data_IF_973102168261
#
_entry.id   IF_973102168261
#
_cell.length_a   1.000
_cell.length_b   1.000
_cell.length_c   1.000
_cell.angle_alpha   90.00
_cell.angle_beta   90.00
_cell.angle_gamma   90.00
#
_symmetry.space_group_name_H-M   'P 1'
#
loop_
_entity.id
_entity.type
_entity.pdbx_description
1 polymer ?
#
# COMPACT_ATOMS: atom_id res chain seq x y z
N UNK A 1 -17.39 -1.94 -4.21
CA UNK A 1 -16.75 -1.93 -2.97
C UNK A 1 -15.92 -0.61 -2.99
N UNK A 2 -14.56 -0.44 -1.89
CA UNK A 2 -14.18 0.49 -1.92
C UNK A 2 -13.11 0.50 -2.89
N UNK A 3 -12.17 1.26 -3.70
CA UNK A 3 -11.04 1.47 -4.43
C UNK A 3 -10.40 2.41 -3.68
N UNK A 4 -8.84 2.05 -3.70
CA UNK A 4 -7.70 3.26 -3.90
C UNK A 4 -6.37 3.10 -4.35
N UNK A 5 -6.43 3.74 -5.04
CA UNK A 5 -4.79 4.26 -5.79
C UNK A 5 -3.62 4.78 -4.99
N UNK A 6 -2.95 4.81 -4.82
CA UNK A 6 -0.95 5.03 -4.24
C UNK A 6 -0.28 4.71 -5.42
N UNK A 7 0.14 6.40 -5.42
CA UNK A 7 1.75 6.71 -6.26
C UNK A 7 2.78 6.10 -5.06
N UNK A 8 3.22 5.39 -5.18
CA UNK A 8 4.15 4.84 -4.41
C UNK A 8 5.66 4.62 -4.77
N UNK A 9 6.71 4.76 -3.66
CA UNK A 9 8.14 4.21 -3.75
C UNK A 9 8.16 2.47 -4.46
N UNK A 10 9.20 2.20 -5.14
CA UNK A 10 9.11 0.70 -5.28
C UNK A 10 9.34 0.04 -3.96
N UNK A 11 9.93 0.52 -3.50
CA UNK A 11 10.46 0.06 -1.77
C UNK A 11 9.12 -0.32 -0.88
N UNK A 12 8.35 0.74 -0.89
CA UNK A 12 7.03 0.46 -0.41
C UNK A 12 5.87 -0.53 -1.03
N UNK A 13 6.10 0.13 -2.50
CA UNK A 13 5.12 -1.39 -3.04
C UNK A 13 5.79 -2.84 -2.92
N UNK A 14 7.15 -3.01 -2.51
CA UNK A 14 7.66 -4.22 -2.27
C UNK A 14 7.31 -4.54 -0.81
N UNK A 15 7.02 -3.84 -0.18
CA UNK A 15 7.06 -3.48 1.32
C UNK A 15 5.75 -3.75 1.72
N UNK A 16 4.50 -3.56 0.54
CA UNK A 16 3.14 -3.95 0.61
C UNK A 16 3.27 -5.64 -0.12
N UNK A 17 3.65 -6.21 -1.05
CA UNK A 17 3.84 -6.84 -1.67
C UNK A 17 4.38 -8.39 -0.62
N UNK A 18 5.14 -8.11 0.26
CA UNK A 18 5.76 -8.98 1.45
C UNK A 18 5.05 -9.35 2.22
N UNK A 19 4.46 -8.10 2.44
CA UNK A 19 3.47 -8.14 3.61
C UNK A 19 2.38 -9.01 3.19
N UNK A 20 1.91 -8.89 2.05
CA UNK A 20 0.71 -9.52 1.43
C UNK A 20 1.18 -10.98 1.25
N UNK A 21 2.12 -11.58 0.80
CA UNK A 21 2.36 -12.91 1.09
C UNK A 21 2.83 -13.36 1.75
N UNK A 22 2.94 -12.70 3.03
CA UNK A 22 3.78 -13.55 4.03
C UNK A 22 1.96 -13.68 4.92
N UNK A 23 1.04 -12.67 5.13
CA UNK A 23 -0.03 -12.87 5.92
C UNK A 23 -0.75 -13.95 5.13
N UNK A 24 -0.80 -14.24 3.79
CA UNK A 24 -1.45 -15.08 2.95
C UNK A 24 -1.00 -16.85 3.34
N UNK A 25 0.19 -16.11 3.57
CA UNK A 25 1.34 -17.72 4.68
C UNK A 25 0.47 -17.91 5.89
N UNK A 26 -0.37 -17.45 6.82
CA UNK A 26 -0.68 -17.12 7.81
C UNK A 26 -0.12 -16.48 8.92
N UNK A 27 1.08 -15.85 8.70
CA UNK A 27 2.10 -15.09 9.14
C UNK A 27 1.69 -13.37 9.25
N UNK A 28 2.53 -13.09 10.51
CA UNK A 28 2.61 -11.53 10.12
C UNK A 28 0.99 -10.25 10.26
N UNK A 29 1.06 -9.19 10.79
CA UNK A 29 -0.27 -8.16 10.72
C UNK A 29 -1.20 -8.71 10.32
N UNK A 30 -2.20 -8.55 10.14
CA UNK A 30 -3.36 -8.49 9.76
C UNK A 30 -4.02 -7.25 8.75
N UNK A 31 -2.80 -6.16 9.44
CA UNK A 31 -3.11 -4.91 8.51
C UNK A 31 -1.73 -4.30 8.20
N UNK A 32 -1.82 -3.50 6.93
CA UNK A 32 -0.54 -2.56 6.79
C UNK A 32 -0.80 -1.62 6.20
N UNK A 33 0.55 -0.39 6.63
CA UNK A 33 -0.10 1.09 6.75
C UNK A 33 1.11 1.18 5.33
N UNK A 34 0.30 2.29 4.56
CA UNK A 34 0.79 2.61 3.15
C UNK A 34 0.87 4.46 3.59
N UNK A 35 1.98 4.97 3.39
CA UNK A 35 2.40 6.21 4.19
C UNK A 35 1.97 6.98 3.16
N UNK A 36 1.06 8.24 2.88
CA UNK A 36 0.33 9.30 2.29
C UNK A 36 1.60 10.38 1.73
N UNK A 37 2.58 10.22 2.21
CA UNK A 37 3.85 11.26 2.03
C UNK A 37 3.23 12.64 1.85
N UNK A 38 3.73 13.08 0.57
CA UNK A 38 2.93 14.70 0.48
C UNK A 38 1.82 14.42 -0.09
N UNK A 39 1.29 13.37 -0.47
CA UNK A 39 -0.31 13.05 -1.51
C UNK A 39 -1.51 13.16 -0.04
N UNK A 40 -2.09 14.16 0.03
CA UNK A 40 -3.28 14.23 0.56
C UNK A 40 -2.71 13.83 1.93
N UNK A 41 -1.70 14.95 2.41
CA UNK A 41 -1.42 14.33 3.73
C UNK A 41 -2.01 15.85 4.55
N UNK A 42 -2.80 16.91 4.33
CA UNK A 42 -3.48 17.89 4.73
C UNK A 42 -2.54 18.59 5.60
N UNK A 43 -3.18 19.11 6.66
CA UNK A 43 -2.39 20.01 7.69
C UNK A 43 -1.41 18.63 9.09
N UNK A 44 -1.21 17.38 8.93
CA UNK A 44 -1.10 16.38 9.58
C UNK A 44 1.18 16.34 9.19
N UNK A 45 1.35 16.03 10.15
CA UNK A 45 3.48 15.87 10.32
C UNK A 45 3.17 14.66 9.46
N UNK A 46 2.61 13.23 9.34
CA UNK A 46 2.20 12.31 8.76
C UNK A 46 0.97 12.01 8.89
N UNK A 47 0.40 11.27 7.29
CA UNK A 47 -1.06 10.59 7.82
C UNK A 47 -0.27 8.79 6.86
N UNK A 48 -1.40 7.98 7.79
CA UNK A 48 -1.34 6.43 7.03
C UNK A 48 -2.32 6.52 6.65
N UNK A 49 -2.43 5.70 5.76
CA UNK A 49 -4.43 4.56 5.57
C UNK A 49 -4.12 3.30 5.86
N UNK A 50 -4.62 2.75 6.77
CA UNK A 50 -4.31 0.88 7.20
C UNK A 50 -5.22 0.18 6.31
N UNK A 51 -4.56 -0.28 5.24
CA UNK A 51 -5.00 -1.34 4.94
C UNK A 51 -6.00 -3.00 5.60
N UNK A 52 -6.84 -3.98 5.46
CA UNK A 52 -6.78 -5.09 6.40
C UNK A 52 -6.70 -6.04 4.89
N UNK A 53 -6.09 -7.32 5.84
CA UNK A 53 -5.75 -8.03 4.64
C UNK A 53 -7.27 -8.74 4.05
N UNK A 54 -8.18 -9.34 5.02
CA UNK A 54 -9.31 -10.02 4.91
C UNK A 54 -10.25 -8.98 4.28
N UNK A 55 -9.82 -7.86 3.86
CA UNK A 55 -10.61 -6.58 2.51
C UNK A 55 -10.14 -6.30 1.48
N UNK A 56 -9.18 -6.06 1.41
CA UNK A 56 -8.62 -6.84 -0.22
C UNK A 56 -8.93 -7.96 -1.29
N UNK A 57 -9.80 -7.83 -2.13
CA UNK A 57 -10.74 -8.71 -2.84
C UNK A 57 -9.15 -8.94 -4.33
N UNK A 58 -9.11 -8.14 -4.80
CA UNK A 58 -7.98 -7.63 -5.85
C UNK A 58 -7.04 -6.60 -5.45
N UNK A 59 -6.21 -6.57 -6.45
CA UNK A 59 -5.12 -5.59 -6.50
C UNK A 59 -3.94 -5.70 -7.93
N UNK A 60 -3.73 -4.46 -8.34
CA UNK A 60 -3.36 -4.50 -9.21
C UNK A 60 -1.60 -3.80 -8.84
N UNK A 61 -0.48 -4.01 -9.47
CA UNK A 61 0.76 -3.33 -9.54
C UNK A 61 1.07 -2.74 -10.93
N UNK A 62 1.28 -1.57 -11.08
CA UNK A 62 1.99 -0.76 -11.99
C UNK A 62 2.84 -0.86 -12.50
N UNK A 63 4.21 -0.47 -13.10
CA UNK A 63 4.87 0.17 -12.74
C UNK A 63 4.90 1.06 -14.44
N UNK A 64 5.17 2.46 -14.17
CA UNK A 64 5.88 3.46 -15.06
C UNK A 64 7.21 3.54 -15.72
N UNK A 65 7.41 3.55 -16.71
CA UNK A 65 9.20 4.29 -17.08
C UNK A 65 8.96 5.69 -17.12
N UNK A 66 10.36 6.32 -16.62
CA UNK A 66 9.81 7.80 -16.79
C UNK A 66 10.35 7.80 -18.14
N UNK A 67 9.19 9.01 -18.72
CA UNK A 67 9.44 8.95 -20.44
C UNK A 67 10.68 9.54 -20.80
N UNK A 68 11.42 9.40 -21.64
CA UNK A 68 12.19 10.18 -21.96
C UNK A 68 11.92 11.60 -22.53
#
# INVERSE_FOLDING_TARGET
>A
GTEKEYDLPIAEVNAFLTWYEARDAGRGPGMHAIDKHSNNKGPFKKRRDYVVFDKILTYEVSEYTAAE
#
